data_IF_062306609403
#
_entry.id   IF_062306609403
#
_cell.length_a   1.000
_cell.length_b   1.000
_cell.length_c   1.000
_cell.angle_alpha   90.00
_cell.angle_beta   90.00
_cell.angle_gamma   90.00
#
_symmetry.space_group_name_H-M   'P 1'
#
loop_
_entity.id
_entity.type
_entity.pdbx_description
1 polymer ?
#
# COMPACT_ATOMS: atom_id res chain seq x y z
N UNK A 1 -14.01 -17.63 -5.24
CA UNK A 1 -13.72 -17.48 -3.76
C UNK A 1 -13.22 -16.32 -3.86
N UNK A 2 -13.32 -15.19 -3.25
CA UNK A 2 -12.45 -13.91 -3.47
C UNK A 2 -11.32 -14.44 -2.58
N UNK A 3 -10.21 -13.83 -2.90
CA UNK A 3 -9.12 -13.62 -2.35
C UNK A 3 -8.39 -12.80 -1.52
N UNK A 4 -7.73 -13.00 0.24
CA UNK A 4 -7.31 -11.75 1.05
C UNK A 4 -6.03 -11.27 0.76
N UNK A 5 -6.58 -10.11 0.79
CA UNK A 5 -4.91 -9.27 0.62
C UNK A 5 -5.01 -7.97 1.74
N UNK A 6 -3.93 -7.83 2.12
CA UNK A 6 -3.66 -6.97 3.49
C UNK A 6 -2.68 -6.19 3.07
N UNK A 7 -3.31 -4.63 2.94
CA UNK A 7 -2.58 -3.45 3.14
C UNK A 7 -2.11 -2.87 4.18
N UNK A 8 -0.56 -2.90 4.35
CA UNK A 8 0.17 -2.31 5.20
C UNK A 8 0.80 -0.74 5.00
N UNK A 9 -0.23 -0.13 5.63
CA UNK A 9 0.13 1.25 5.77
C UNK A 9 2.11 1.71 6.55
N UNK A 10 3.28 2.06 6.40
CA UNK A 10 4.26 2.15 6.57
C UNK A 10 4.48 3.39 6.75
N UNK A 11 5.24 4.19 7.93
CA UNK A 11 6.21 5.07 8.19
C UNK A 11 7.18 5.29 8.53
N UNK A 12 8.45 5.19 7.94
CA UNK A 12 9.64 5.31 8.65
C UNK A 12 9.90 3.89 8.94
N UNK A 13 9.65 2.73 8.36
CA UNK A 13 9.94 1.68 8.56
C UNK A 13 8.63 1.03 9.69
N UNK A 14 7.61 1.90 10.41
CA UNK A 14 6.79 1.08 11.33
C UNK A 14 5.37 1.67 10.98
N UNK A 15 4.82 0.12 10.98
CA UNK A 15 3.07 0.10 10.77
C UNK A 15 2.16 1.03 10.96
N UNK A 16 1.67 1.93 10.37
CA UNK A 16 0.60 3.15 10.61
C UNK A 16 -0.65 2.77 10.55
N UNK A 17 -0.92 1.72 9.55
CA UNK A 17 -2.19 1.54 8.97
C UNK A 17 -2.61 0.60 8.61
N UNK A 18 -3.67 -0.12 8.24
CA UNK A 18 -3.78 -1.50 7.97
C UNK A 18 -5.44 -1.62 7.58
N UNK A 19 -4.90 -2.41 6.36
CA UNK A 19 -6.60 -2.74 5.62
C UNK A 19 -6.77 -4.45 5.34
N UNK A 20 -7.59 -5.00 5.28
CA UNK A 20 -8.18 -6.24 5.30
C UNK A 20 -8.72 -6.01 3.62
N UNK A 21 -8.98 -7.01 2.52
CA UNK A 21 -9.89 -6.23 1.54
C UNK A 21 -10.09 -8.10 0.70
N UNK A 22 -11.01 -7.99 0.09
CA UNK A 22 -11.96 -9.45 -0.21
C UNK A 22 -11.41 -9.31 -1.67
N UNK A 23 -10.96 -9.35 -2.55
CA UNK A 23 -11.31 -9.26 -4.37
C UNK A 23 -10.75 -10.25 -4.99
N UNK A 24 -10.83 -10.67 -6.54
CA UNK A 24 -10.73 -11.78 -7.07
C UNK A 24 -9.09 -11.37 -7.72
N UNK A 25 -8.60 -10.55 -7.83
CA UNK A 25 -7.30 -9.86 -8.35
C UNK A 25 -6.46 -8.97 -8.10
N UNK A 26 -4.74 -9.97 -8.31
CA UNK A 26 -4.04 -8.65 -7.73
C UNK A 26 -3.77 -7.22 -8.37
N UNK A 27 -3.94 -6.89 -9.37
CA UNK A 27 -4.08 -5.49 -10.15
C UNK A 27 -5.14 -4.85 -9.16
N UNK A 28 -5.94 -5.01 -8.59
CA UNK A 28 -6.97 -4.58 -8.08
C UNK A 28 -6.56 -4.23 -6.28
N UNK A 29 -5.64 -4.67 -6.00
CA UNK A 29 -4.94 -4.47 -4.34
C UNK A 29 -4.04 -3.73 -5.06
N UNK A 30 -3.28 -3.58 -6.21
CA UNK A 30 -2.46 -2.91 -6.68
C UNK A 30 -3.14 -0.92 -6.24
N UNK A 31 -4.04 -1.43 -7.31
CA UNK A 31 -5.20 0.01 -7.50
C UNK A 31 -5.19 0.47 -6.36
N UNK A 32 -6.08 -0.31 -5.04
CA UNK A 32 -6.50 -0.26 -3.97
C UNK A 32 -5.58 0.79 -2.63
N UNK A 33 -4.04 -0.38 -2.93
CA UNK A 33 -2.93 0.20 -2.50
C UNK A 33 -2.70 1.87 -3.07
N UNK A 34 -2.56 2.08 -3.85
CA UNK A 34 -2.33 3.82 -4.29
C UNK A 34 -3.53 4.42 -3.79
N UNK A 35 -5.17 4.09 -3.90
CA UNK A 35 -5.75 4.87 -3.27
C UNK A 35 -5.53 4.65 -1.74
N UNK A 36 -5.24 3.76 -0.74
CA UNK A 36 -4.87 3.99 0.94
C UNK A 36 -3.77 4.43 1.02
N UNK A 37 -2.27 4.74 0.09
CA UNK A 37 -1.38 5.69 0.66
C UNK A 37 -1.72 7.17 0.07
N UNK A 38 -2.42 7.65 -0.63
CA UNK A 38 -2.97 8.81 -1.21
C UNK A 38 -4.46 8.87 0.42
N UNK A 39 -5.14 8.49 0.68
CA UNK A 39 -5.91 8.43 1.92
C UNK A 39 -5.05 8.93 3.22
N UNK A 40 -3.88 7.85 3.56
CA UNK A 40 -3.15 8.05 4.49
C UNK A 40 -1.89 8.57 4.21
N UNK A 41 -2.10 10.12 4.35
CA UNK A 41 -1.06 11.24 4.58
C UNK A 41 -0.34 10.56 5.03
N UNK A 42 0.11 10.11 6.51
CA UNK A 42 1.19 9.52 7.65
C UNK A 42 1.63 8.31 7.23
N UNK A 43 1.15 7.92 5.70
CA UNK A 43 2.49 6.98 5.69
C UNK A 43 3.06 7.20 4.42
N UNK A 44 4.44 6.61 4.28
CA UNK A 44 5.51 6.92 3.30
C UNK A 44 5.05 5.74 1.88
N UNK A 45 4.85 4.53 2.57
CA UNK A 45 4.82 3.46 1.88
C UNK A 45 3.49 2.76 2.26
N UNK A 46 3.18 1.85 1.20
CA UNK A 46 2.27 0.76 2.04
C UNK A 46 2.73 -0.65 1.23
N UNK A 47 2.50 -1.72 1.84
CA UNK A 47 2.89 -3.17 1.71
C UNK A 47 1.65 -3.80 1.54
N UNK A 48 1.84 -4.52 -0.16
CA UNK A 48 0.46 -5.83 -0.33
C UNK A 48 0.84 -7.01 -0.13
N UNK A 49 0.05 -7.85 0.69
CA UNK A 49 0.15 -8.93 1.44
C UNK A 49 -0.62 -9.86 0.73
N UNK A 50 -0.45 -10.86 0.14
CA UNK A 50 -1.54 -12.23 0.06
C UNK A 50 -0.69 -13.19 0.93
N UNK A 51 -1.71 -14.00 1.72
CA UNK A 51 -0.78 -15.06 2.65
C UNK A 51 -0.08 -14.46 3.24
N UNK A 52 1.29 -15.18 2.91
CA UNK A 52 2.49 -14.92 3.54
C UNK A 52 3.56 -14.36 2.76
N UNK A 53 3.20 -13.82 1.34
CA UNK A 53 3.71 -13.39 0.67
C UNK A 53 3.65 -12.01 0.28
N UNK A 54 4.45 -10.72 0.96
CA UNK A 54 5.07 -9.70 0.28
C UNK A 54 4.79 -9.62 -1.58
N UNK A 55 3.51 -8.88 -2.23
CA UNK A 55 3.43 -8.91 -3.91
C UNK A 55 3.99 -7.81 -4.70
N UNK A 56 4.04 -6.53 -3.38
CA UNK A 56 4.20 -4.82 -3.91
C UNK A 56 4.64 -4.43 -2.52
N UNK A 57 5.21 -3.27 -2.87
CA UNK A 57 5.62 -2.38 -1.86
C UNK A 57 5.35 -0.86 -2.95
N UNK A 58 4.21 -0.06 -2.38
CA UNK A 58 4.23 1.17 -3.33
C UNK A 58 4.18 2.47 -2.32
N UNK A 59 5.77 3.34 -2.61
CA UNK A 59 6.06 4.44 -1.76
C UNK A 59 5.37 5.54 -2.74
N UNK A 60 5.24 6.75 -1.91
CA UNK A 60 5.10 7.74 -2.64
C UNK A 60 6.35 9.07 -3.05
N UNK A 61 6.06 8.78 -4.09
CA UNK A 61 7.43 9.18 -5.28
C UNK A 61 7.64 10.86 -4.24
N UNK A 62 8.43 11.20 -3.86
CA UNK A 62 9.20 12.06 -3.33
C UNK A 62 8.97 13.06 -4.07
N UNK A 63 8.04 14.04 -4.55
CA UNK A 63 8.33 14.83 -5.67
C UNK A 63 9.45 16.11 -5.19
N UNK A 64 10.26 15.39 -5.65
CA UNK A 64 11.56 16.85 -5.44
C UNK A 64 11.33 17.78 -6.57
N UNK A 65 10.84 18.94 -5.23
CA UNK A 65 10.80 19.45 -5.76
C UNK A 65 12.07 20.36 -6.59
N UNK A 66 13.04 20.64 -7.61
CA UNK A 66 14.25 21.26 -7.62
C UNK A 66 14.24 22.38 -7.13
N UNK A 67 15.21 22.84 -5.91
CA UNK A 67 15.13 24.18 -5.57
C UNK A 67 15.89 24.81 -6.83
N UNK A 68 15.23 25.80 -7.09
CA UNK A 68 15.20 27.22 -7.35
C UNK A 68 16.31 28.46 -7.12
#
# INVERSE_FOLDING_TARGET
>A
MPKVYTLIGLRDGSTTAMDIQFHDSEPESARLARAFLADHTTCDQVEVWREQGLLATLGRERVTTPAG
#
